data_IF_723526938744
#
_entry.id   IF_723526938744
#
_cell.length_a   1.000
_cell.length_b   1.000
_cell.length_c   1.000
_cell.angle_alpha   90.00
_cell.angle_beta   90.00
_cell.angle_gamma   90.00
#
_symmetry.space_group_name_H-M   'P 1'
#
loop_
_entity.id
_entity.type
_entity.pdbx_description
1 polymer ?
#
# COMPACT_ATOMS: atom_id res chain seq x y z
N UNK A 1 -14.85 -7.47 -11.80
CA UNK A 1 -14.53 -8.85 -12.19
C UNK A 1 -13.19 -9.32 -11.79
N UNK A 2 -12.89 -10.76 -11.57
CA UNK A 2 -11.54 -11.17 -10.94
C UNK A 2 -10.98 -12.36 -11.87
N UNK A 3 -9.84 -12.93 -12.61
CA UNK A 3 -9.80 -13.89 -13.22
C UNK A 3 -8.80 -14.66 -12.15
N UNK A 4 -9.27 -16.16 -12.76
CA UNK A 4 -9.10 -17.34 -11.50
C UNK A 4 -7.43 -17.46 -11.86
N UNK A 5 -6.79 -17.37 -10.54
CA UNK A 5 -5.34 -17.60 -10.16
C UNK A 5 -4.69 -18.96 -11.20
N UNK A 6 -5.91 -20.16 -10.83
CA UNK A 6 -5.43 -21.16 -11.37
C UNK A 6 -5.07 -21.09 -13.03
N UNK A 7 -3.47 -21.45 -13.12
CA UNK A 7 -3.54 -21.32 -14.82
C UNK A 7 -4.02 -22.26 -16.05
N UNK A 8 -4.78 -23.48 -15.22
CA UNK A 8 -5.44 -24.27 -15.77
C UNK A 8 -6.78 -23.97 -16.36
N UNK A 9 -7.27 -22.69 -15.46
CA UNK A 9 -8.84 -22.18 -15.53
C UNK A 9 -9.08 -21.19 -16.17
N UNK A 10 -8.17 -20.20 -15.74
CA UNK A 10 -8.20 -18.25 -16.53
C UNK A 10 -9.63 -17.75 -16.16
N UNK A 11 -10.45 -18.49 -15.73
CA UNK A 11 -12.13 -17.57 -15.62
C UNK A 11 -12.35 -16.61 -15.13
N UNK A 12 -12.99 -15.76 -15.55
CA UNK A 12 -13.45 -14.33 -15.31
C UNK A 12 -14.17 -14.76 -14.07
N UNK A 13 -14.56 -13.91 -13.08
CA UNK A 13 -15.47 -14.23 -12.30
C UNK A 13 -15.53 -12.95 -11.65
N UNK A 14 -17.11 -12.72 -10.73
CA UNK A 14 -17.65 -11.66 -10.29
C UNK A 14 -16.35 -11.58 -9.19
N UNK A 15 -16.47 -10.00 -8.48
CA UNK A 15 -15.30 -9.44 -7.29
C UNK A 15 -15.58 -9.79 -6.36
N UNK A 16 -16.77 -9.85 -6.60
CA UNK A 16 -17.10 -10.63 -4.22
C UNK A 16 -17.02 -12.14 -4.79
N UNK A 17 -16.97 -12.92 -5.76
CA UNK A 17 -17.05 -14.30 -5.12
C UNK A 17 -15.63 -14.62 -5.10
N UNK A 18 -15.72 -15.97 -3.41
CA UNK A 18 -14.48 -16.74 -3.27
C UNK A 18 -14.02 -17.25 -3.79
N UNK A 19 -14.87 -18.31 -4.41
CA UNK A 19 -14.45 -19.26 -5.29
C UNK A 19 -14.67 -18.93 -6.82
N UNK A 20 -13.80 -19.63 -7.90
CA UNK A 20 -14.24 -19.67 -9.10
C UNK A 20 -15.21 -20.43 -8.93
N UNK A 21 -16.48 -19.81 -10.31
CA UNK A 21 -16.96 -21.01 -10.73
C UNK A 21 -16.96 -21.74 -11.66
N UNK A 22 -15.86 -21.91 -12.28
CA UNK A 22 -15.33 -23.10 -13.25
C UNK A 22 -14.77 -24.32 -12.31
N UNK A 23 -13.81 -23.65 -11.49
CA UNK A 23 -13.01 -24.57 -11.47
C UNK A 23 -12.94 -25.12 -9.91
N UNK A 24 -13.85 -24.06 -8.87
CA UNK A 24 -13.53 -23.89 -7.60
C UNK A 24 -12.55 -23.82 -6.63
N UNK A 25 -11.40 -23.32 -7.42
CA UNK A 25 -10.24 -22.84 -7.00
C UNK A 25 -10.50 -21.67 -6.01
N UNK A 26 -9.91 -20.95 -5.27
CA UNK A 26 -9.92 -20.08 -4.33
C UNK A 26 -9.61 -18.61 -4.98
N UNK A 27 -10.62 -17.91 -4.77
CA UNK A 27 -10.10 -16.73 -5.13
C UNK A 27 -9.53 -15.44 -4.53
N UNK A 28 -8.11 -15.58 -4.19
CA UNK A 28 -7.63 -14.55 -3.75
C UNK A 28 -7.75 -12.73 -3.68
N UNK A 29 -8.43 -12.13 -3.05
CA UNK A 29 -8.87 -10.53 -3.11
C UNK A 29 -7.57 -9.36 -2.48
N UNK A 30 -6.49 -9.65 -3.40
CA UNK A 30 -5.36 -8.52 -2.54
C UNK A 30 -6.12 -6.77 -3.12
N UNK A 31 -6.49 -6.43 -1.58
CA UNK A 31 -6.69 -5.04 -1.64
C UNK A 31 -5.08 -4.31 -1.57
N UNK A 32 -5.32 -3.50 -2.71
CA UNK A 32 -4.02 -2.61 -2.48
C UNK A 32 -4.11 -0.96 -2.61
N UNK A 33 -3.16 -0.29 -1.36
CA UNK A 33 -3.25 1.27 -1.48
C UNK A 33 -2.91 1.55 -2.53
N UNK A 34 -3.44 2.58 -3.38
CA UNK A 34 -2.49 3.26 -4.75
C UNK A 34 -1.89 4.89 -4.04
N UNK A 35 -0.89 4.70 -3.92
CA UNK A 35 0.52 6.40 -3.90
C UNK A 35 0.58 6.92 -5.32
N UNK A 36 0.27 7.95 -5.62
CA UNK A 36 0.19 8.93 -6.60
C UNK A 36 -0.54 10.21 -7.07
N UNK A 37 0.00 11.08 -7.71
CA UNK A 37 -0.79 12.16 -8.02
C UNK A 37 -2.33 12.05 -8.84
N UNK A 38 -2.11 11.11 -9.80
CA UNK A 38 -3.30 10.62 -10.20
C UNK A 38 -4.41 10.29 -9.49
N UNK A 39 -4.49 9.74 -8.50
CA UNK A 39 -5.07 8.71 -7.38
C UNK A 39 -6.52 9.69 -6.92
N UNK A 40 -5.83 11.39 -6.96
CA UNK A 40 -6.56 12.37 -6.45
C UNK A 40 -7.80 11.98 -8.00
N UNK A 41 -7.28 11.98 -8.76
CA UNK A 41 -8.38 12.18 -10.07
C UNK A 41 -9.60 11.12 -10.35
N UNK A 42 -8.95 9.94 -10.10
CA UNK A 42 -9.79 8.81 -10.19
C UNK A 42 -11.07 8.90 -9.75
N UNK A 43 -11.90 7.92 -10.59
CA UNK A 43 -13.19 7.53 -9.81
C UNK A 43 -13.30 6.01 -9.97
N UNK A 44 -14.17 5.89 -8.47
CA UNK A 44 -14.43 4.49 -8.61
C UNK A 44 -14.79 3.47 -9.73
N UNK A 45 -14.26 2.03 -10.03
CA UNK A 45 -14.47 1.65 -11.03
C UNK A 45 -13.33 1.84 -12.35
N UNK A 46 -12.81 2.42 -12.12
CA UNK A 46 -11.69 3.31 -12.86
C UNK A 46 -11.07 1.87 -12.94
N UNK A 47 -10.07 1.27 -14.07
CA UNK A 47 -8.80 0.30 -14.54
C UNK A 47 -7.07 1.28 -14.75
N UNK A 48 -6.42 0.51 -13.91
CA UNK A 48 -5.04 1.21 -14.16
C UNK A 48 -4.00 -0.12 -14.39
N UNK A 49 -3.53 0.20 -15.36
CA UNK A 49 -2.82 -0.92 -16.58
C UNK A 49 -3.38 -2.04 -16.43
N UNK A 50 -5.19 -2.02 -17.12
CA UNK A 50 -5.99 -3.46 -17.51
C UNK A 50 -5.69 -3.98 -16.47
N UNK A 51 -5.41 -4.21 -14.91
CA UNK A 51 -5.02 -4.87 -13.93
C UNK A 51 -5.82 -4.33 -12.78
N UNK A 52 -5.67 -2.98 -12.12
CA UNK A 52 -6.05 -2.65 -11.02
C UNK A 52 -7.00 -1.73 -10.67
N UNK A 53 -8.58 -2.49 -9.74
CA UNK A 53 -9.86 -1.42 -10.17
C UNK A 53 -9.87 -0.88 -8.63
N UNK A 54 -9.76 0.15 -9.24
CA UNK A 54 -10.53 1.01 -7.98
C UNK A 54 -11.40 0.71 -7.49
N UNK A 55 -11.78 0.18 -6.36
CA UNK A 55 -12.86 0.26 -5.55
C UNK A 55 -13.82 1.49 -5.04
N UNK A 56 -12.83 1.95 -4.26
CA UNK A 56 -12.94 3.41 -3.28
C UNK A 56 -11.83 4.52 -2.90
N UNK A 57 -12.02 5.51 -3.08
CA UNK A 57 -10.94 6.36 -2.52
C UNK A 57 -9.84 6.00 -3.22
N UNK A 58 -8.58 5.29 -2.26
CA UNK A 58 -7.36 4.67 -2.95
C UNK A 58 -7.02 3.13 -3.00
N UNK A 59 -8.28 2.55 -2.64
CA UNK A 59 -8.05 1.40 -2.75
C UNK A 59 -8.58 0.28 -3.88
N UNK A 60 -6.87 -0.19 -4.76
CA UNK A 60 -7.70 -1.22 -5.31
C UNK A 60 -7.71 -2.46 -5.37
N UNK A 61 -8.59 -3.48 -5.97
CA UNK A 61 -8.26 -4.72 -6.19
C UNK A 61 -7.47 -4.78 -7.28
N UNK A 62 -6.42 -5.78 -7.00
CA UNK A 62 -5.91 -6.71 -8.20
C UNK A 62 -7.14 -7.90 -8.85
N UNK A 63 -7.36 -7.53 -9.90
CA UNK A 63 -8.53 -8.34 -10.62
C UNK A 63 -7.18 -9.50 -11.39
N UNK A 64 -6.27 -9.62 -11.59
CA UNK A 64 -5.12 -10.72 -12.08
C UNK A 64 -3.94 -11.45 -11.32
N UNK A 65 -4.61 -12.05 -10.05
CA UNK A 65 -3.61 -12.22 -9.01
C UNK A 65 -2.67 -13.57 -9.09
N UNK A 66 -3.13 -14.45 -10.29
CA UNK A 66 -2.56 -15.48 -10.40
C UNK A 66 -1.34 -14.63 -11.38
N UNK A 67 -1.29 -13.19 -12.11
CA UNK A 67 0.21 -12.96 -12.86
C UNK A 67 1.09 -12.35 -11.85
N UNK A 68 2.13 -12.67 -12.15
CA UNK A 68 3.28 -11.95 -10.94
C UNK A 68 3.30 -10.43 -11.29
N UNK A 69 3.53 -9.39 -10.10
CA UNK A 69 3.05 -8.26 -10.45
C UNK A 69 4.14 -7.31 -10.89
N UNK A 70 3.99 -6.17 -11.61
CA UNK A 70 4.43 -5.24 -12.32
C UNK A 70 6.12 -5.38 -11.64
N UNK A 71 7.34 -5.30 -12.12
CA UNK A 71 8.40 -4.68 -11.20
C UNK A 71 8.78 -3.29 -12.28
N UNK A 72 9.09 -1.98 -11.20
CA UNK A 72 9.45 -1.47 -12.15
C UNK A 72 10.81 -1.96 -13.09
N UNK A 73 11.02 -1.27 -14.04
CA UNK A 73 12.96 -1.43 -14.79
C UNK A 73 13.57 -0.58 -14.11
N UNK A 74 13.54 0.65 -13.36
CA UNK A 74 14.26 1.27 -12.48
C UNK A 74 13.90 1.59 -11.14
N UNK A 75 14.07 1.56 -9.92
CA UNK A 75 13.61 1.32 -8.92
C UNK A 75 13.52 3.19 -8.28
N UNK A 76 12.65 3.73 -8.32
CA UNK A 76 12.27 5.21 -8.29
C UNK A 76 13.25 5.52 -6.78
N UNK A 77 13.36 6.32 -6.43
CA UNK A 77 13.73 7.05 -4.95
C UNK A 77 12.48 6.69 -4.05
N UNK A 78 10.99 7.16 -4.82
CA UNK A 78 10.33 7.18 -3.68
C UNK A 78 10.25 5.92 -3.33
N UNK A 79 10.48 4.72 -3.84
CA UNK A 79 10.69 2.98 -3.70
C UNK A 79 11.39 2.92 -2.30
N UNK A 80 12.47 3.17 -2.21
CA UNK A 80 13.80 3.31 -1.73
C UNK A 80 13.11 2.75 -0.14
N UNK A 81 12.70 3.65 0.47
CA UNK A 81 12.01 3.60 2.18
C UNK A 81 11.18 2.76 2.19
N UNK A 82 10.46 2.32 1.56
CA UNK A 82 9.11 1.09 1.54
C UNK A 82 10.77 -0.57 1.47
N UNK A 83 11.31 -0.26 1.05
CA UNK A 83 12.36 -1.23 0.40
C UNK A 83 13.36 -1.14 1.70
N UNK A 84 13.48 0.06 2.40
CA UNK A 84 14.27 0.03 3.53
C UNK A 84 13.66 -0.26 4.55
N UNK A 85 12.66 0.29 4.89
CA UNK A 85 11.78 0.07 6.06
C UNK A 85 10.85 -1.41 6.01
N UNK A 86 10.70 -2.24 5.12
CA UNK A 86 10.26 -3.61 4.51
C UNK A 86 10.90 -4.55 6.65
N UNK A 87 11.88 -3.71 6.94
CA UNK A 87 12.13 -4.20 8.94
C UNK A 87 10.97 -4.25 9.70
N UNK A 88 9.75 -3.42 8.93
CA UNK A 88 8.51 -3.34 10.30
C UNK A 88 7.57 -3.75 9.41
N UNK A 89 6.93 -4.89 9.14
CA UNK A 89 6.49 -5.81 8.27
C UNK A 89 5.09 -5.16 8.92
N UNK A 90 5.12 -4.78 10.45
CA UNK A 90 3.61 -5.14 11.12
C UNK A 90 2.73 -3.72 10.72
N UNK A 91 4.02 -2.67 10.79
CA UNK A 91 3.56 -1.15 10.71
C UNK A 91 4.05 -0.58 8.85
N UNK A 92 4.50 -0.60 8.54
CA UNK A 92 5.22 -0.16 7.03
C UNK A 92 4.53 -1.16 6.44
N UNK A 93 3.38 -0.60 5.54
CA UNK A 93 2.95 -1.05 4.15
C UNK A 93 4.07 -1.17 3.36
N UNK A 94 4.06 -2.61 2.71
CA UNK A 94 4.71 -3.38 1.79
C UNK A 94 4.36 -2.87 0.26
N UNK A 95 5.74 -2.58 -0.45
CA UNK A 95 5.43 -2.25 -2.38
C UNK A 95 5.42 -3.41 -2.66
N UNK A 96 3.78 -3.79 -3.73
CA UNK A 96 3.54 -4.65 -4.62
C UNK A 96 3.93 -4.48 -5.65
N UNK A 97 3.85 -3.58 -6.32
CA UNK A 97 4.09 -3.10 -7.71
C UNK A 97 4.45 -1.37 -7.85
N UNK A 98 4.80 -1.45 -9.08
CA UNK A 98 5.13 -0.01 -9.25
C UNK A 98 5.38 0.27 -10.79
N UNK A 99 4.46 1.29 -11.09
CA UNK A 99 4.82 1.42 -12.62
C UNK A 99 5.12 3.21 -13.03
N UNK A 100 5.46 3.07 -14.28
CA UNK A 100 5.00 4.74 -14.67
C UNK A 100 3.49 4.71 -15.69
N UNK A 101 3.06 5.77 -14.96
CA UNK A 101 1.82 6.56 -16.07
C UNK A 101 2.14 6.77 -17.52
N UNK A 102 0.96 6.57 -18.48
CA UNK A 102 0.92 7.69 -19.84
C UNK A 102 1.89 8.92 -19.24
N UNK A 103 1.72 9.81 -18.65
CA UNK A 103 2.27 11.06 -18.77
C UNK A 103 3.68 11.16 -17.25
N UNK A 104 4.35 9.68 -17.18
CA UNK A 104 5.52 9.65 -16.92
C UNK A 104 5.24 9.66 -14.97
N UNK A 105 4.51 9.80 -14.85
CA UNK A 105 4.20 9.99 -13.52
C UNK A 105 4.32 8.51 -12.73
N UNK A 106 4.65 8.11 -11.25
CA UNK A 106 5.22 7.22 -10.64
C UNK A 106 3.75 6.70 -9.90
N UNK A 107 3.53 5.07 -10.05
CA UNK A 107 2.44 4.90 -9.03
C UNK A 107 2.83 3.79 -8.14
N UNK A 108 2.75 3.79 -6.99
CA UNK A 108 2.90 2.57 -6.29
C UNK A 108 2.07 2.51 -5.73
N UNK A 109 1.92 0.31 -5.66
CA UNK A 109 0.49 0.09 -5.09
C UNK A 109 1.17 -1.00 -4.23
N UNK A 110 0.91 -0.37 -2.67
CA UNK A 110 1.37 -0.61 -1.47
C UNK A 110 0.08 -2.05 -1.18
N UNK A 111 0.73 -3.24 -0.42
CA UNK A 111 0.22 -4.16 -0.06
C UNK A 111 0.18 -3.93 1.83
N UNK A 112 -0.88 -4.92 2.85
CA UNK A 112 -1.00 -4.36 4.01
C UNK A 112 -1.28 -3.40 4.63
N UNK A 113 -1.34 -2.21 3.60
CA UNK A 113 -1.46 -0.95 4.12
C UNK A 113 -2.79 -1.13 5.29
N UNK A 114 -2.91 0.01 6.46
CA UNK A 114 -3.52 0.34 7.26
C UNK A 114 -5.19 0.49 6.96
N UNK A 115 -5.73 -0.56 6.36
CA UNK A 115 -7.47 -1.06 6.00
C UNK A 115 -7.73 -2.00 7.03
N UNK A 116 -8.66 -2.38 7.48
CA UNK A 116 -9.22 -3.11 8.22
C UNK A 116 -9.80 -4.21 7.08
N UNK A 117 -9.33 -5.22 7.02
CA UNK A 117 -9.86 -6.62 6.31
C UNK A 117 -10.80 -7.16 6.98
N UNK A 118 -12.05 -7.10 6.54
CA UNK A 118 -12.86 -7.67 7.23
C UNK A 118 -12.55 -9.43 7.57
N UNK A 119 -12.16 -9.99 8.17
CA UNK A 119 -12.82 -11.75 8.09
C UNK A 119 -13.75 -12.09 7.79
N UNK A 120 -14.09 -12.64 6.35
CA UNK A 120 -15.56 -12.62 5.87
C UNK A 120 -16.16 -13.48 7.16
N UNK A 121 -17.41 -13.01 7.57
CA UNK A 121 -18.29 -13.39 8.40
C UNK A 121 -18.96 -14.56 8.25
N UNK A 122 -19.39 -15.13 6.88
CA UNK A 122 -19.28 -15.54 6.13
C UNK A 122 -18.29 -15.92 4.80
N UNK A 123 -17.76 -17.30 4.59
CA UNK A 123 -16.77 -17.43 3.52
C UNK A 123 -17.58 -17.31 2.17
N UNK A 124 -18.77 -16.60 2.01
CA UNK A 124 -19.08 -16.01 0.98
C UNK A 124 -19.47 -14.47 0.41
N UNK A 125 -18.66 -13.97 1.61
CA UNK A 125 -19.01 -11.99 1.24
C UNK A 125 -18.03 -11.34 1.37
N UNK A 126 -17.36 -10.70 0.02
CA UNK A 126 -16.38 -10.04 0.13
C UNK A 126 -16.33 -8.80 0.15
N UNK A 127 -16.48 -7.92 1.38
CA UNK A 127 -16.79 -6.42 1.36
C UNK A 127 -15.12 -5.76 0.97
N UNK A 128 -15.88 -4.41 0.29
CA UNK A 128 -14.61 -3.96 0.49
C UNK A 128 -14.01 -3.35 1.42
N UNK A 129 -12.32 -3.71 2.00
CA UNK A 129 -11.83 -3.18 3.03
C UNK A 129 -12.17 -1.61 3.50
N UNK A 130 -12.37 -1.41 4.76
CA UNK A 130 -12.38 -0.10 5.46
C UNK A 130 -11.04 0.62 5.85
N UNK A 131 -10.78 1.37 6.06
CA UNK A 131 -9.35 2.63 6.56
C UNK A 131 -9.65 2.10 7.95
N UNK A 132 -8.49 1.62 8.30
CA UNK A 132 -8.36 1.83 10.46
C UNK A 132 -8.61 3.06 10.89
N UNK A 133 -9.02 3.37 11.58
CA UNK A 133 -9.59 3.98 12.33
C UNK A 133 -8.00 5.15 12.99
N UNK A 134 -8.19 6.38 12.85
CA UNK A 134 -6.90 7.30 12.88
C UNK A 134 -6.49 7.12 14.12
N UNK A 135 -5.08 7.48 14.47
CA UNK A 135 -4.59 7.11 15.87
C UNK A 135 -5.11 8.50 17.04
N UNK A 136 -5.91 9.52 16.70
CA UNK A 136 -6.40 9.94 17.23
C UNK A 136 -7.64 10.21 17.56
N UNK A 137 -8.48 9.56 16.83
CA UNK A 137 -9.73 8.82 16.85
C UNK A 137 -10.34 7.97 18.29
N UNK A 138 -9.08 7.39 17.98
CA UNK A 138 -9.12 5.99 19.26
C UNK A 138 -8.10 6.63 20.63
N UNK A 139 -7.60 7.41 20.40
CA UNK A 139 -6.78 7.97 21.53
C UNK A 139 -7.04 8.11 23.02
N UNK A 140 -8.56 9.20 22.95
CA UNK A 140 -9.15 9.45 24.15
C UNK A 140 -10.10 8.15 24.93
N UNK A 141 -10.02 7.11 23.72
CA UNK A 141 -11.11 5.64 24.18
C UNK A 141 -10.25 4.87 24.67
N UNK A 142 -8.88 5.26 24.76
CA UNK A 142 -7.60 3.91 25.06
C UNK A 142 -7.16 4.05 26.22
N UNK A 143 -7.07 2.89 26.99
CA UNK A 143 -6.28 3.18 28.26
C UNK A 143 -4.63 3.34 28.22
N UNK A 144 -4.50 3.88 29.09
CA UNK A 144 -2.90 5.15 29.52
C UNK A 144 -2.29 4.00 29.22
N UNK A 145 -2.18 2.62 29.34
CA UNK A 145 -1.19 1.44 28.77
C UNK A 145 -1.21 1.40 27.13
N UNK A 146 -2.15 1.29 26.51
CA UNK A 146 -2.17 1.50 25.08
C UNK A 146 -1.70 2.62 24.71
N UNK A 147 -2.20 3.94 25.32
CA UNK A 147 -1.36 5.06 24.82
C UNK A 147 -0.22 5.14 24.70
N UNK A 148 0.14 4.68 25.99
CA UNK A 148 1.77 4.70 26.09
C UNK A 148 2.67 2.95 25.07
N UNK A 149 1.72 2.26 24.70
CA UNK A 149 2.44 1.42 23.63
C UNK A 149 2.51 1.83 22.36
N UNK A 150 1.46 2.72 22.06
CA UNK A 150 1.19 3.24 20.83
C UNK A 150 2.83 4.37 20.55
N UNK A 151 2.48 5.01 21.88
CA UNK A 151 3.55 5.80 21.44
C UNK A 151 4.93 4.92 21.56
N UNK A 152 5.26 3.71 22.17
CA UNK A 152 6.79 3.20 21.80
C UNK A 152 6.90 2.83 20.71
N UNK A 153 5.53 2.33 20.04
CA UNK A 153 6.13 1.65 18.69
C UNK A 153 6.44 2.76 18.02
N UNK A 154 5.67 4.03 17.76
CA UNK A 154 5.99 4.96 16.80
C UNK A 154 7.67 5.51 17.30
N UNK A 155 8.13 5.48 18.72
CA UNK A 155 9.66 5.96 19.19
C UNK A 155 10.54 4.72 18.51
N UNK A 156 10.20 3.04 18.25
CA UNK A 156 11.24 2.17 18.02
C UNK A 156 10.99 2.70 16.55
N UNK A 157 10.24 3.13 15.52
CA UNK A 157 10.63 3.57 14.15
C UNK A 157 11.23 4.62 13.91
N UNK A 158 11.28 6.03 15.10
CA UNK A 158 11.75 7.10 14.64
C UNK A 158 13.16 7.41 14.01
N UNK A 159 13.98 6.59 14.50
CA UNK A 159 15.62 6.56 13.75
C UNK A 159 15.41 6.20 12.39
N UNK A 160 14.87 4.96 12.21
CA UNK A 160 14.84 4.68 10.94
C UNK A 160 14.23 5.24 9.35
N UNK A 161 13.19 5.82 10.44
CA UNK A 161 12.59 6.66 9.28
C UNK A 161 12.79 8.15 9.32
N UNK A 162 13.95 8.49 10.13
CA UNK A 162 14.69 9.78 10.36
C UNK A 162 15.86 9.48 9.01
N UNK A 163 16.23 8.81 9.18
CA UNK A 163 17.45 7.94 8.15
C UNK A 163 17.19 8.20 6.79
N UNK A 164 15.68 7.60 6.28
CA UNK A 164 15.44 7.38 4.93
C UNK A 164 14.38 8.80 4.84
N UNK A 165 14.35 9.63 5.85
CA UNK A 165 13.60 11.26 5.68
C UNK A 165 12.03 11.35 5.52
N UNK A 166 11.70 10.31 6.10
CA UNK A 166 10.00 10.12 6.25
C UNK A 166 9.22 9.74 7.81
N UNK A 167 10.31 10.66 8.71
CA UNK A 167 9.73 10.79 9.77
C UNK A 167 8.38 11.51 9.86
N UNK A 168 8.18 12.52 8.97
CA UNK A 168 6.87 13.28 9.17
C UNK A 168 5.43 12.31 8.97
N UNK A 169 5.98 10.98 8.42
CA UNK A 169 5.04 10.16 8.34
C UNK A 169 4.21 9.99 9.39
N UNK A 170 5.29 9.51 10.76
CA UNK A 170 4.99 9.44 12.39
C UNK A 170 4.20 9.57 12.76
N UNK A 171 3.91 11.59 12.23
CA UNK A 171 3.70 12.46 12.77
C UNK A 171 2.15 12.60 12.37
N UNK A 172 1.73 12.15 11.30
CA UNK A 172 0.24 12.34 10.55
C UNK A 172 -0.56 11.66 10.94
N UNK A 173 -2.03 12.51 11.39
CA UNK A 173 -2.60 11.69 11.90
C UNK A 173 -3.67 10.62 11.02
N UNK A 174 -3.44 11.44 9.56
CA UNK A 174 -4.02 10.58 8.24
C UNK A 174 -3.52 9.58 7.61
N UNK A 175 -1.92 9.30 7.93
CA UNK A 175 -1.46 8.28 7.62
C UNK A 175 -1.12 7.49 9.03
N UNK A 176 -0.85 7.62 10.37
CA UNK A 176 -0.89 6.70 11.38
C UNK A 176 -2.34 5.87 11.75
N UNK A 177 -2.55 5.19 11.95
CA UNK A 177 -3.45 4.46 12.09
C UNK A 177 -3.64 3.13 13.11
N UNK A 178 -4.46 2.62 13.79
CA UNK A 178 -4.25 1.65 14.33
C UNK A 178 -5.50 0.58 14.27
N UNK A 179 -4.57 -0.71 14.75
CA UNK A 179 -5.17 -1.80 14.39
C UNK A 179 -5.18 -2.76 15.85
N UNK A 180 -6.29 -2.33 16.77
CA UNK A 180 -6.25 -2.80 18.69
C UNK A 180 -4.80 -2.21 18.81
N UNK A 181 -3.98 -2.99 19.39
CA UNK A 181 -2.73 -2.42 20.45
C UNK A 181 -1.48 -2.23 19.02
N UNK A 182 -1.73 -2.54 18.03
CA UNK A 182 -0.56 -1.97 17.21
C UNK A 182 -0.42 -1.39 15.76
N UNK A 183 0.13 -0.30 15.47
CA UNK A 183 0.32 1.15 14.97
C UNK A 183 0.45 0.59 13.64
N UNK A 184 -0.45 1.14 12.74
CA UNK A 184 -0.05 0.52 11.47
C UNK A 184 0.03 2.04 10.36
N UNK A 185 0.80 2.21 9.13
CA UNK A 185 0.68 3.22 8.19
C UNK A 185 -0.05 2.65 6.92
N UNK A 186 -0.55 4.02 6.50
CA UNK A 186 -1.40 3.60 4.90
C UNK A 186 -0.19 3.85 4.35
N UNK A 187 0.43 5.06 4.28
CA UNK A 187 1.42 5.41 3.67
C UNK A 187 2.74 5.80 4.13
N UNK A 188 4.02 6.08 3.54
CA UNK A 188 5.02 6.90 3.48
C UNK A 188 5.20 8.28 3.00
N UNK A 189 4.84 9.57 3.72
CA UNK A 189 5.28 10.92 2.94
C UNK A 189 6.44 11.23 2.92
N UNK A 190 6.28 10.94 1.78
CA UNK A 190 8.33 11.01 0.67
C UNK A 190 7.97 12.64 0.72
N UNK A 191 8.96 13.41 1.07
CA UNK A 191 9.35 14.68 0.95
C UNK A 191 9.23 14.63 -0.72
N UNK A 192 8.92 16.71 -1.65
CA UNK A 192 8.97 16.34 -3.44
C UNK A 192 10.77 16.92 -3.08
N UNK A 193 11.77 17.01 -2.25
CA UNK A 193 12.99 16.79 -2.09
C UNK A 193 13.35 15.88 -2.91
N UNK A 194 12.78 14.74 -2.60
CA UNK A 194 13.62 13.13 -2.79
C UNK A 194 13.14 13.10 -4.15
N UNK A 195 12.09 13.54 -4.34
CA UNK A 195 11.95 13.45 -6.18
C UNK A 195 12.35 13.79 -7.07
N UNK A 196 13.81 15.42 -6.66
CA UNK A 196 14.42 15.56 -7.30
C UNK A 196 16.06 15.64 -7.89
N UNK A 197 16.13 14.34 -6.43
CA UNK A 197 17.39 13.51 -6.24
C UNK A 197 17.55 12.34 -7.52
N UNK A 198 17.74 12.87 -8.55
CA UNK A 198 18.42 11.83 -10.11
C UNK A 198 20.02 11.71 -9.33
N UNK A 199 20.50 10.41 -9.33
CA UNK A 199 22.15 10.65 -8.82
C UNK A 199 22.25 11.01 -9.65
N UNK A 200 23.08 12.04 -9.17
CA UNK A 200 24.60 12.74 -9.94
C UNK A 200 25.46 12.17 -10.12
N UNK A 201 25.59 11.75 -11.22
CA UNK A 201 26.91 11.33 -11.74
C UNK A 201 28.19 11.84 -11.18
N UNK A 202 29.39 10.96 -10.60
CA UNK A 202 30.29 11.28 -10.20
C UNK A 202 31.15 12.27 -10.80
N UNK A 203 31.42 13.78 -10.64
CA UNK A 203 32.03 14.31 -11.39
C UNK A 203 33.72 14.25 -11.67
N UNK A 204 33.65 14.61 -13.04
CA UNK A 204 34.70 14.49 -14.12
C UNK A 204 35.56 15.55 -13.35
N UNK A 205 36.54 15.16 -12.84
CA UNK A 205 37.85 16.65 -12.74
C UNK A 205 38.07 17.12 -13.60
N UNK A 206 38.30 18.60 -13.53
CA UNK A 206 38.67 19.77 -14.74
C UNK A 206 40.62 18.97 -14.99
N UNK A 207 41.00 19.44 -16.08
CA UNK A 207 42.27 19.25 -16.32
C UNK A 207 43.32 20.44 -16.12
N UNK A 208 44.07 19.66 -15.59
CA UNK A 208 45.47 20.72 -15.40
C UNK A 208 46.03 20.95 -17.04
#
# INVERSE_FOLDING_TARGET
MINCPNPNCNAVNPDEAVACQACSSALPHYYLWGVGEMMATLRPGAMLNNRYLLKRDRIFLDTKPGLVPEAPIEIPNTVLPYLHLSVYPLHVPRLYAAFKTVKGAPVLMLESSAFSTALPQRWQETSVPSLLPTLGQRWAKASPLRQLNWLWQIAQMWESFQAEQVVATLLSDDLVRVDGSVVRLLSLSISADQLSLAPTAPGTAPPT
#
